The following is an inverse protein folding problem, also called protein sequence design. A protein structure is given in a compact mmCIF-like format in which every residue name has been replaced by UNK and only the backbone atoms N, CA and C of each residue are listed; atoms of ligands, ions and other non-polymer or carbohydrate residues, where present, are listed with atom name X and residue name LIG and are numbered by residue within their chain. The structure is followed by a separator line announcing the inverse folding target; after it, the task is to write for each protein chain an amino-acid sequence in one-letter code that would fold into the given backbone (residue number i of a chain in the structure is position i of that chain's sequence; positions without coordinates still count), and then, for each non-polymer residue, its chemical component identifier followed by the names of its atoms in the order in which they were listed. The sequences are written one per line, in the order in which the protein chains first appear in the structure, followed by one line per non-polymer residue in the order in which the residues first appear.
data_IF_964002848656
#
_entry.id   IF_964002848656
#
_cell.length_a   1.000
_cell.length_b   1.000
_cell.length_c   1.000
_cell.angle_alpha   90.00
_cell.angle_beta   90.00
_cell.angle_gamma   90.00
#
_symmetry.space_group_name_H-M   'P 1'
#
loop_
_entity.id
_entity.type
_entity.pdbx_description
1 polymer ?
#
# COMPACT_ATOMS: atom_id res chain seq x y z
N UNK A 1 23.61 -23.18 -12.30
CA UNK A 1 23.40 -21.92 -13.62
C UNK A 1 22.49 -20.52 -13.11
N UNK A 2 23.75 -19.85 -12.47
CA UNK A 2 23.02 -18.83 -11.52
C UNK A 2 22.31 -17.46 -12.10
N UNK A 3 21.29 -17.52 -12.79
CA UNK A 3 20.42 -16.30 -13.45
C UNK A 3 21.33 -15.18 -12.65
N UNK A 4 22.05 -14.20 -13.66
CA UNK A 4 22.30 -12.83 -13.10
C UNK A 4 21.33 -12.22 -12.92
N UNK A 5 20.34 -11.96 -11.91
CA UNK A 5 19.15 -10.87 -12.03
C UNK A 5 19.33 -9.36 -12.11
N UNK A 6 19.61 -9.07 -13.60
CA UNK A 6 19.99 -7.47 -14.01
C UNK A 6 19.54 -6.51 -12.76
N UNK A 7 20.30 -5.71 -12.15
CA UNK A 7 20.28 -4.19 -11.50
C UNK A 7 19.88 -3.20 -11.88
N UNK A 8 18.88 -3.02 -12.30
CA UNK A 8 18.63 -2.00 -12.70
C UNK A 8 18.75 -0.62 -11.45
N UNK A 9 20.15 0.22 -11.36
CA UNK A 9 20.23 1.18 -10.95
C UNK A 9 20.38 1.97 -11.77
N UNK A 10 19.99 3.00 -11.82
CA UNK A 10 20.45 4.38 -11.72
C UNK A 10 20.85 5.26 -10.65
N UNK A 11 22.29 5.76 -10.69
CA UNK A 11 22.99 6.38 -10.07
C UNK A 11 23.39 7.41 -10.52
N UNK A 12 23.14 8.67 -10.21
CA UNK A 12 23.15 10.18 -11.00
C UNK A 12 24.05 10.87 -10.10
N UNK A 13 24.52 12.04 -9.64
CA UNK A 13 25.28 13.03 -8.63
C UNK A 13 24.07 13.43 -7.94
N UNK A 14 23.08 13.30 -8.08
CA UNK A 14 21.52 13.67 -7.53
C UNK A 14 21.32 12.71 -6.92
N UNK A 15 20.90 11.63 -7.65
CA UNK A 15 19.64 10.83 -6.70
C UNK A 15 20.50 9.52 -7.24
N UNK A 16 20.02 8.44 -6.52
CA UNK A 16 19.97 7.36 -6.51
C UNK A 16 19.20 6.59 -6.88
N UNK A 17 18.57 5.37 -7.58
CA UNK A 17 17.54 4.92 -8.11
C UNK A 17 17.41 3.34 -7.79
N UNK A 18 16.86 2.24 -7.34
CA UNK A 18 16.87 0.91 -7.47
C UNK A 18 15.76 0.57 -7.48
N UNK A 19 15.67 -0.68 -8.97
CA UNK A 19 14.32 -1.31 -8.81
C UNK A 19 14.96 -2.94 -8.02
N UNK A 20 14.28 -3.17 -7.26
CA UNK A 20 14.72 -4.50 -6.20
C UNK A 20 13.72 -5.85 -7.10
N UNK A 21 13.78 -7.00 -7.70
CA UNK A 21 13.47 -7.68 -8.16
C UNK A 21 12.73 -9.08 -6.30
N UNK A 22 11.82 -8.57 -6.20
CA UNK A 22 11.73 -9.63 -4.58
C UNK A 22 9.96 -9.53 -4.36
N UNK A 23 9.92 -10.98 -4.26
CA UNK A 23 8.67 -11.34 -3.32
C UNK A 23 8.53 -11.13 -1.91
N UNK A 24 7.27 -10.06 -1.87
CA UNK A 24 7.34 -9.18 -0.08
C UNK A 24 6.71 -10.31 0.74
N UNK A 25 6.29 -11.60 0.35
CA UNK A 25 5.67 -12.76 1.19
C UNK A 25 6.66 -12.90 1.77
N UNK A 26 8.38 -13.08 1.12
CA UNK A 26 9.15 -13.72 1.51
C UNK A 26 10.54 -12.88 2.67
N UNK A 27 9.68 -12.58 3.75
CA UNK A 27 11.25 -11.42 4.47
C UNK A 27 12.65 -11.98 4.62
N UNK A 28 12.72 -13.54 4.34
CA UNK A 28 14.66 -13.82 4.01
C UNK A 28 14.59 -13.27 2.71
N UNK A 29 13.98 -13.13 1.69
CA UNK A 29 14.69 -12.86 0.41
C UNK A 29 14.23 -11.33 0.63
N UNK A 30 13.27 -10.30 0.71
CA UNK A 30 13.29 -8.97 0.96
C UNK A 30 14.70 -8.72 1.17
N UNK A 31 15.09 -9.19 2.70
CA UNK A 31 16.54 -9.11 3.73
C UNK A 31 17.67 -9.10 2.63
N UNK A 32 17.72 -9.98 2.06
CA UNK A 32 19.00 -10.15 1.04
C UNK A 32 18.92 -8.86 0.30
N UNK A 33 17.67 -8.81 -0.48
CA UNK A 33 18.05 -7.61 -1.73
C UNK A 33 17.89 -6.42 -1.04
N UNK A 34 17.29 -5.97 0.36
CA UNK A 34 17.86 -4.69 0.77
C UNK A 34 19.44 -4.51 1.41
N UNK A 35 20.07 -5.89 1.51
CA UNK A 35 21.44 -5.70 1.76
C UNK A 35 21.84 -5.59 0.90
N UNK A 36 21.65 -6.10 -0.39
CA UNK A 36 22.13 -5.37 -1.96
C UNK A 36 22.64 -4.29 -1.96
N UNK A 37 21.79 -3.12 -1.03
CA UNK A 37 21.94 -1.82 -1.16
C UNK A 37 22.10 -1.26 -0.38
N UNK A 38 22.54 -1.79 0.64
CA UNK A 38 23.08 -1.19 2.22
C UNK A 38 23.68 0.02 1.88
N UNK A 39 24.60 0.25 1.14
CA UNK A 39 25.54 1.33 0.53
C UNK A 39 24.60 3.05 0.23
N UNK A 40 23.56 2.66 0.29
CA UNK A 40 22.51 3.40 -0.44
C UNK A 40 20.89 3.42 0.24
N UNK A 41 21.52 2.57 1.43
CA UNK A 41 19.78 2.15 2.05
C UNK A 41 20.69 2.22 3.90
N UNK A 42 20.36 2.98 4.26
CA UNK A 42 20.59 3.50 5.64
C UNK A 42 18.76 3.59 6.15
N UNK A 43 18.80 2.27 7.38
CA UNK A 43 18.46 1.85 8.34
C UNK A 43 17.97 3.00 9.61
N UNK A 44 18.69 4.03 9.79
CA UNK A 44 19.05 4.71 10.63
C UNK A 44 17.72 6.28 10.58
N UNK A 45 17.81 6.19 8.93
CA UNK A 45 17.24 7.42 8.84
C UNK A 45 15.94 7.43 8.51
N UNK A 46 14.87 8.39 8.75
CA UNK A 46 13.36 8.70 8.47
C UNK A 46 13.09 8.14 7.04
N UNK A 47 12.29 6.57 7.13
CA UNK A 47 11.95 6.24 5.43
C UNK A 47 10.72 5.89 5.37
N UNK A 48 10.03 6.52 4.10
CA UNK A 48 9.08 6.06 3.74
C UNK A 48 8.21 5.27 2.83
N UNK A 49 7.59 4.69 3.30
CA UNK A 49 7.15 3.53 2.18
C UNK A 49 6.13 3.36 1.55
N UNK A 50 5.77 3.31 0.75
CA UNK A 50 4.56 3.34 0.22
C UNK A 50 3.89 2.03 -0.27
N UNK A 51 2.53 1.69 0.44
CA UNK A 51 1.65 0.36 -0.58
C UNK A 51 0.46 1.53 -1.48
N UNK A 52 0.80 0.58 -2.63
CA UNK A 52 -0.47 1.14 -2.98
C UNK A 52 -1.22 0.04 -3.60
N UNK A 53 -2.60 -0.53 -3.33
CA UNK A 53 -3.19 -1.80 -3.89
C UNK A 53 -2.39 -2.92 -3.61
N UNK A 54 -1.80 -3.17 -2.63
CA UNK A 54 -0.79 -4.32 -2.22
C UNK A 54 -0.49 -5.18 -0.68
N UNK A 55 -0.81 -4.68 0.04
CA UNK A 55 -1.04 -5.90 0.83
C UNK A 55 -2.26 -6.34 1.01
N UNK A 56 -3.27 -6.05 0.37
CA UNK A 56 -4.65 -6.70 0.45
C UNK A 56 -4.33 -8.47 -0.22
N UNK A 57 -3.48 -8.58 -1.08
CA UNK A 57 -3.22 -9.68 -2.10
C UNK A 57 -2.58 -10.56 -1.43
N UNK A 58 -1.77 -10.19 -0.24
CA UNK A 58 -1.16 -11.29 0.50
C UNK A 58 -2.29 -11.62 1.68
N UNK A 59 -1.90 -12.78 2.22
CA UNK A 59 -2.24 -13.26 3.49
C UNK A 59 -1.80 -12.47 4.38
N UNK A 60 -2.93 -12.55 5.56
CA UNK A 60 -2.96 -11.72 7.26
C UNK A 60 -1.03 -12.36 7.27
N UNK A 61 -1.10 -13.40 7.72
CA UNK A 61 0.39 -13.67 8.31
C UNK A 61 1.15 -13.00 7.44
N UNK A 62 1.44 -12.62 6.09
CA UNK A 62 2.39 -12.75 5.42
C UNK A 62 2.57 -10.93 5.42
N UNK A 63 1.59 -10.14 4.94
CA UNK A 63 1.22 -8.69 5.67
C UNK A 63 1.55 -8.42 6.64
N UNK A 64 1.23 -9.41 7.91
CA UNK A 64 2.17 -8.74 9.49
C UNK A 64 3.47 -8.91 9.11
N UNK A 65 4.30 -10.16 9.09
CA UNK A 65 5.39 -10.38 8.75
C UNK A 65 5.91 -9.38 8.33
N UNK A 66 5.82 -8.89 7.20
CA UNK A 66 5.84 -7.85 6.08
C UNK A 66 6.09 -6.03 6.80
N UNK A 67 5.02 -6.21 7.65
CA UNK A 67 4.96 -4.58 8.65
C UNK A 67 5.76 -5.42 10.04
N UNK A 68 5.80 -5.96 10.62
CA UNK A 68 6.89 -6.31 11.58
C UNK A 68 8.15 -6.31 11.19
N UNK A 69 8.11 -7.04 10.04
CA UNK A 69 9.83 -7.01 9.48
C UNK A 69 10.37 -5.05 9.42
N UNK A 70 9.68 -4.63 8.65
CA UNK A 70 9.56 -3.17 8.61
C UNK A 70 10.26 -2.34 9.86
N UNK A 71 9.11 -2.44 10.96
CA UNK A 71 9.12 -1.69 11.86
C UNK A 71 10.29 -2.10 13.54
N UNK A 72 11.13 -3.16 12.92
CA UNK A 72 11.86 -3.29 13.73
C UNK A 72 12.95 -3.38 12.97
N UNK A 73 13.41 -3.33 11.61
CA UNK A 73 14.56 -3.17 10.88
C UNK A 73 14.57 -1.52 10.32
N UNK A 74 14.09 -0.77 10.46
CA UNK A 74 14.38 0.90 10.43
C UNK A 74 13.46 1.55 12.01
N UNK A 75 14.56 2.47 11.87
CA UNK A 75 14.54 3.26 13.12
C UNK A 75 13.45 4.06 13.01
N UNK A 76 13.19 4.77 11.87
CA UNK A 76 11.68 5.47 12.12
C UNK A 76 11.36 5.21 10.79
N UNK A 77 10.06 4.93 10.61
CA UNK A 77 9.27 5.09 9.24
C UNK A 77 8.00 5.51 9.22
N UNK A 78 7.66 5.91 8.46
CA UNK A 78 6.18 6.00 8.03
C UNK A 78 5.72 5.40 6.91
N UNK A 79 4.32 4.86 6.70
CA UNK A 79 4.04 4.04 5.68
C UNK A 79 2.49 4.46 5.68
N UNK A 80 2.12 5.14 4.19
CA UNK A 80 1.16 5.20 4.16
C UNK A 80 0.35 3.77 2.75
N UNK A 81 -0.46 3.12 3.57
CA UNK A 81 -1.21 2.37 2.83
C UNK A 81 -2.49 2.63 1.74
N UNK A 82 -2.93 2.68 0.74
CA UNK A 82 -3.60 3.00 -0.23
C UNK A 82 -4.34 1.68 -0.42
N UNK A 83 -5.60 0.81 0.09
CA UNK A 83 -6.29 -0.12 -0.28
C UNK A 83 -7.84 -0.72 0.05
N UNK A 84 -8.42 -1.09 -0.43
CA UNK A 84 -9.89 -1.27 0.17
C UNK A 84 -10.28 -1.21 1.21
N UNK A 85 -11.40 -0.87 1.89
CA UNK A 85 -12.24 -0.62 3.60
C UNK A 85 -13.62 -0.84 3.42
N UNK A 86 -14.02 -1.31 4.12
CA UNK A 86 -15.72 -1.76 4.33
C UNK A 86 -16.41 -3.01 3.03
N UNK A 87 -15.21 -3.79 2.93
CA UNK A 87 -15.43 -5.12 1.98
C UNK A 87 -16.25 -6.14 2.62
N UNK A 88 -17.22 -5.64 3.50
CA UNK A 88 -17.79 -6.71 4.00
C UNK A 88 -19.57 -6.49 3.83
N UNK A 89 -19.60 -5.56 3.23
CA UNK A 89 -20.76 -4.86 3.02
C UNK A 89 -21.71 -5.53 1.71
N UNK A 90 -22.34 -5.22 0.60
CA UNK A 90 -22.96 -5.52 -0.41
C UNK A 90 -22.11 -5.40 -1.48
N UNK A 91 -21.53 -3.85 -1.76
CA UNK A 91 -20.79 -3.41 -2.71
C UNK A 91 -19.40 -4.30 -2.75
N UNK A 92 -18.67 -4.36 -0.92
CA UNK A 92 -17.64 -4.58 -0.90
C UNK A 92 -17.85 -6.58 -1.78
N UNK A 93 -18.50 -6.96 -1.35
CA UNK A 93 -18.80 -8.74 -1.73
C UNK A 93 -19.17 -8.91 -3.34
N UNK A 94 -19.93 -7.79 -4.10
CA UNK A 94 -20.01 -7.88 -4.93
C UNK A 94 -18.29 -7.58 -5.85
N UNK A 95 -17.99 -6.77 -5.27
CA UNK A 95 -16.39 -6.61 -5.76
C UNK A 95 -15.62 -7.40 -5.68
N UNK A 96 -15.40 -8.62 -4.61
CA UNK A 96 -14.56 -9.61 -4.24
C UNK A 96 -14.96 -10.80 -5.40
N UNK A 97 -16.26 -10.66 -6.04
CA UNK A 97 -16.64 -11.32 -6.56
C UNK A 97 -16.14 -11.24 -8.02
N UNK A 98 -16.58 -10.28 -8.24
CA UNK A 98 -15.92 -9.81 -9.49
C UNK A 98 -14.44 -10.08 -9.78
N UNK A 99 -13.73 -9.59 -8.54
CA UNK A 99 -12.22 -9.87 -8.86
C UNK A 99 -11.80 -11.23 -8.82
N UNK A 100 -12.95 -11.74 -8.11
CA UNK A 100 -12.32 -13.61 -8.25
C UNK A 100 -12.60 -13.99 -9.22
N UNK A 101 -13.80 -13.82 -10.28
CA UNK A 101 -13.70 -14.57 -11.24
C UNK A 101 -12.97 -13.98 -12.64
N UNK A 102 -12.35 -12.80 -12.28
CA UNK A 102 -10.82 -12.67 -12.89
C UNK A 102 -9.29 -13.63 -12.34
N UNK A 103 -9.82 -14.75 -11.72
CA UNK A 103 -8.79 -14.96 -10.85
C UNK A 103 -7.85 -14.27 -9.95
N UNK A 104 -7.93 -13.07 -9.63
CA UNK A 104 -7.66 -11.75 -9.08
C UNK A 104 -8.35 -12.05 -7.56
N UNK A 105 -7.73 -13.33 -6.55
CA UNK A 105 -8.27 -13.22 -5.32
C UNK A 105 -7.47 -11.95 -4.05
N UNK A 106 -8.16 -11.56 -3.13
CA UNK A 106 -8.06 -10.66 -2.12
C UNK A 106 -7.74 -11.54 -1.24
N UNK A 107 -6.61 -11.55 -0.63
CA UNK A 107 -6.11 -12.05 0.59
C UNK A 107 -5.99 -12.37 1.84
N UNK A 108 -6.25 -11.09 1.90
CA UNK A 108 -6.73 -10.03 3.42
C UNK A 108 -7.91 -9.38 3.58
N UNK A 109 -8.72 -9.78 2.87
CA UNK A 109 -10.24 -8.90 3.10
C UNK A 109 -10.30 -8.86 4.40
N UNK A 110 -10.35 -9.22 5.26
CA UNK A 110 -10.31 -9.47 7.15
C UNK A 110 -9.93 -7.68 7.76
N UNK A 111 -8.64 -7.58 6.90
CA UNK A 111 -7.46 -6.23 7.42
C UNK A 111 -8.58 -4.86 6.73
N UNK A 112 -9.13 -5.40 5.62
CA UNK A 112 -10.29 -4.29 5.02
C UNK A 112 -11.65 -4.44 5.49
N UNK A 113 -12.14 -4.88 6.82
CA UNK A 113 -13.40 -4.88 6.81
C UNK A 113 -14.12 -3.14 7.49
N UNK A 114 -13.00 -2.99 7.91
CA UNK A 114 -13.19 -1.53 8.59
C UNK A 114 -12.36 -0.63 8.58
N UNK A 115 -12.56 0.92 9.03
CA UNK A 115 -10.94 1.89 9.00
C UNK A 115 -10.32 1.31 10.30
N UNK A 116 -10.85 1.09 11.13
CA UNK A 116 -10.60 0.79 12.88
C UNK A 116 -9.82 -0.81 12.32
N UNK A 117 -10.52 -1.98 11.58
CA UNK A 117 -9.48 -2.97 11.21
C UNK A 117 -7.77 -2.47 10.02
N UNK A 118 -8.06 -1.37 9.38
CA UNK A 118 -6.61 -1.06 8.73
C UNK A 118 -6.06 -0.18 9.97
N UNK A 119 -6.30 -0.08 10.72
CA UNK A 119 -5.50 1.33 12.11
C UNK A 119 -4.94 -0.30 12.95
N UNK A 120 -5.82 -1.27 13.03
CA UNK A 120 -5.36 -1.99 14.17
C UNK A 120 -4.39 -3.51 13.49
N UNK A 121 -3.89 -3.46 12.36
CA UNK A 121 -3.35 -4.01 11.38
C UNK A 121 -1.89 -3.60 11.90
N UNK A 122 -1.77 -2.28 11.71
CA UNK A 122 0.00 -1.68 11.83
C UNK A 122 0.02 -1.74 13.59
N UNK A 123 -0.73 -1.02 13.96
CA UNK A 123 -1.06 -0.65 15.42
C UNK A 123 -0.37 -2.47 16.31
N UNK A 124 -0.78 -3.42 15.68
CA UNK A 124 -0.41 -4.62 16.01
C UNK A 124 0.83 -5.49 15.44
N UNK A 125 1.67 -4.58 14.40
CA UNK A 125 2.94 -4.44 13.77
C UNK A 125 3.85 -3.60 14.69
N UNK A 126 3.73 -3.34 15.71
CA UNK A 126 4.48 -2.02 16.65
C UNK A 126 4.88 -1.11 15.87
N UNK A 127 3.37 0.00 14.91
CA UNK A 127 3.74 1.27 14.74
C UNK A 127 2.87 2.15 15.67
N UNK A 128 3.73 3.30 16.27
CA UNK A 128 2.67 3.50 17.21
C UNK A 128 1.65 4.56 17.18
N UNK A 129 1.57 4.94 15.69
CA UNK A 129 0.18 5.95 15.32
C UNK A 129 -0.42 5.25 13.73
N UNK A 130 -1.64 5.88 14.18
CA UNK A 130 -2.32 5.17 12.67
C UNK A 130 -3.73 6.44 12.57
N UNK A 131 -4.02 6.44 11.50
CA UNK A 131 -5.29 7.17 10.76
C UNK A 131 -5.53 6.32 9.31
N UNK A 132 -6.47 6.24 9.45
CA UNK A 132 -7.32 6.28 8.09
C UNK A 132 -8.17 6.95 7.94
N UNK A 133 -8.56 7.52 6.64
CA UNK A 133 -9.31 8.28 6.00
C UNK A 133 -10.03 7.33 4.34
N UNK A 134 -11.34 7.55 4.51
CA UNK A 134 -11.36 7.03 3.00
C UNK A 134 -11.40 8.15 1.94
N UNK A 135 -11.66 7.10 0.88
CA UNK A 135 -10.94 8.43 -0.12
C UNK A 135 -12.63 9.56 -0.78
N UNK A 136 -13.39 9.03 -0.21
CA UNK A 136 -14.87 9.84 -0.50
C UNK A 136 -14.83 10.94 0.97
N UNK A 137 -14.30 10.43 2.26
CA UNK A 137 -14.08 11.45 3.16
C UNK A 137 -12.34 12.64 2.73
N UNK A 138 -11.99 11.96 2.19
CA UNK A 138 -10.90 12.78 1.57
C UNK A 138 -11.16 13.69 0.22
N UNK A 139 -11.96 12.92 -0.49
CA UNK A 139 -12.44 14.19 -1.51
C UNK A 139 -13.11 15.35 -0.93
N UNK A 140 -14.21 14.72 -0.44
CA UNK A 140 -15.49 15.72 0.39
C UNK A 140 -14.67 16.58 1.02
N UNK A 141 -13.82 16.74 2.07
CA UNK A 141 -12.99 17.47 3.31
C UNK A 141 -11.68 18.11 2.94
N UNK A 142 -11.18 17.51 1.76
CA UNK A 142 -9.65 18.33 1.10
C UNK A 142 -9.44 18.96 -0.08
N UNK A 143 -10.10 18.21 -0.80
CA UNK A 143 -10.30 18.36 -2.18
C UNK A 143 -10.89 19.69 -2.41
N UNK A 144 -10.28 20.85 -2.79
CA UNK A 144 -10.40 22.20 -3.18
C UNK A 144 -12.17 21.97 -3.67
N UNK A 145 -12.88 22.82 -3.53
CA UNK A 145 -14.23 23.03 -4.81
C UNK A 145 -13.98 23.66 -6.72
N UNK A 146 -12.49 24.12 -6.50
CA UNK A 146 -11.74 24.51 -7.51
C UNK A 146 -11.49 23.36 -8.63
N UNK A 147 -10.49 22.62 -7.69
CA UNK A 147 -9.87 21.44 -8.12
C UNK A 147 -11.38 20.10 -8.91
N UNK A 148 -12.18 20.08 -7.74
CA UNK A 148 -13.35 19.52 -8.05
C UNK A 148 -14.20 20.05 -9.65
N UNK A 149 -14.45 21.00 -9.91
CA UNK A 149 -14.83 21.91 -11.08
C UNK A 149 -13.84 21.51 -12.06
N UNK A 150 -12.87 21.74 -11.97
CA UNK A 150 -12.24 21.40 -13.04
C UNK A 150 -11.88 20.06 -13.59
N UNK A 151 -12.19 19.14 -12.45
CA UNK A 151 -12.11 17.94 -13.00
C UNK A 151 -14.00 17.40 -13.68
N UNK A 152 -14.45 18.11 -13.38
CA UNK A 152 -15.89 18.03 -13.93
C UNK A 152 -15.92 18.64 -15.64
N UNK A 153 -15.11 19.70 -15.60
CA UNK A 153 -15.09 19.87 -17.32
C UNK A 153 -14.41 18.79 -18.00
N UNK A 154 -14.00 17.91 -17.29
CA UNK A 154 -12.99 16.81 -18.12
C UNK A 154 -14.16 15.81 -19.13
N UNK A 155 -15.15 15.66 -18.06
CA UNK A 155 -15.92 14.37 -18.49
C UNK A 155 -17.35 15.03 -18.44
N UNK A 156 -17.85 15.91 -18.33
CA UNK A 156 -18.94 16.68 -18.36
C UNK A 156 -19.75 16.65 -16.66
N UNK A 157 -18.76 15.88 -15.85
CA UNK A 157 -19.34 15.78 -14.43
C UNK A 157 -20.17 14.70 -13.84
N UNK A 158 -20.31 13.91 -13.23
CA UNK A 158 -20.79 12.16 -12.67
C UNK A 158 -22.36 12.76 -12.38
N UNK A 159 -22.91 11.95 -13.68
CA UNK A 159 -24.65 12.32 -13.59
C UNK A 159 -24.84 11.64 -12.58
N UNK A 160 -24.22 10.40 -11.80
CA UNK A 160 -24.74 9.50 -10.49
C UNK A 160 -24.07 9.17 -9.95
N UNK A 161 -23.94 10.76 -8.70
CA UNK A 161 -22.56 11.00 -8.07
C UNK A 161 -22.63 9.98 -7.08
N UNK A 162 -24.22 10.07 -6.93
CA UNK A 162 -23.95 8.27 -5.72
C UNK A 162 -23.34 7.66 -6.04
N UNK A 163 -22.63 7.27 -6.98
CA UNK A 163 -21.94 5.98 -7.09
C UNK A 163 -19.93 6.46 -6.61
N UNK A 164 -19.72 7.51 -6.61
CA UNK A 164 -18.78 8.20 -5.51
C UNK A 164 -19.03 7.64 -3.69
N UNK A 165 -20.30 7.88 -3.61
CA UNK A 165 -20.50 7.83 -2.17
C UNK A 165 -20.44 7.20 -1.22
#
# INVERSE_FOLDING_TARGET
MYQQSRRHCIDSRWFTYTVLPVDLREISSLSKQLKLIEQSLDYNLPTFFLSECVLIYMSLENSTNLLSYITQTFFSCFFPNFEQINMFDRFGQIMYDNLKQRCCHLLDIQACKTKQTQCERFLNTNFQQTQCISLNDYYKEHVDVKEKQRLDKIDGGLDEKELLV
#
